data_IF_273443601998
#
_entry.id   IF_273443601998
#
_cell.length_a   1.000
_cell.length_b   1.000
_cell.length_c   1.000
_cell.angle_alpha   90.00
_cell.angle_beta   90.00
_cell.angle_gamma   90.00
#
_symmetry.space_group_name_H-M   'P 1'
#
loop_
_entity.id
_entity.type
_entity.pdbx_description
1 polymer ?
#
# COMPACT_ATOMS: atom_id res chain seq x y z
N UNK A 1 -34.64 -36.52 21.33
CA UNK A 1 -33.91 -35.06 21.56
C UNK A 1 -32.93 -35.77 20.18
N UNK A 2 -32.88 -34.35 19.23
CA UNK A 2 -32.18 -34.62 18.13
C UNK A 2 -30.57 -34.18 18.18
N UNK A 3 -29.40 -34.17 18.40
CA UNK A 3 -27.74 -33.68 18.46
C UNK A 3 -27.74 -33.51 17.35
N UNK A 4 -27.54 -31.93 16.85
CA UNK A 4 -27.08 -31.66 15.50
C UNK A 4 -26.02 -31.65 15.55
N UNK A 5 -25.00 -32.20 15.08
CA UNK A 5 -23.75 -32.10 14.86
C UNK A 5 -23.33 -31.51 13.76
N UNK A 6 -22.58 -29.98 14.21
CA UNK A 6 -22.16 -29.04 13.64
C UNK A 6 -20.49 -29.29 13.58
N UNK A 7 -20.75 -29.86 12.31
CA UNK A 7 -19.00 -29.55 11.83
C UNK A 7 -18.45 -28.35 11.76
N UNK A 8 -17.80 -27.71 12.66
CA UNK A 8 -17.22 -26.73 12.30
C UNK A 8 -15.92 -26.97 11.69
N UNK A 9 -15.65 -27.25 10.42
CA UNK A 9 -14.48 -26.55 9.36
C UNK A 9 -13.76 -25.99 10.35
N UNK A 10 -12.38 -26.68 10.85
CA UNK A 10 -11.43 -25.62 10.81
C UNK A 10 -10.92 -24.87 9.52
N UNK A 11 -11.41 -23.45 9.18
CA UNK A 11 -10.83 -22.75 8.60
C UNK A 11 -9.26 -22.57 8.88
N UNK A 12 -8.57 -23.65 8.37
CA UNK A 12 -6.83 -23.49 8.29
C UNK A 12 -6.80 -22.12 7.74
N UNK A 13 -6.59 -21.08 8.18
CA UNK A 13 -6.25 -19.41 8.12
C UNK A 13 -5.02 -20.14 7.62
N UNK A 14 -4.49 -19.75 6.09
CA UNK A 14 -3.64 -19.87 5.72
C UNK A 14 -2.41 -19.06 6.62
N UNK A 15 -1.93 -19.62 7.30
CA UNK A 15 -0.60 -18.71 7.94
C UNK A 15 0.35 -19.51 7.00
N UNK A 16 0.46 -18.05 5.97
CA UNK A 16 1.31 -18.38 4.72
C UNK A 16 1.80 -16.92 4.30
N UNK A 17 2.23 -15.67 4.79
CA UNK A 17 1.65 -14.33 4.87
C UNK A 17 3.03 -13.92 5.36
N UNK A 18 3.78 -14.32 5.85
CA UNK A 18 5.14 -13.68 6.51
C UNK A 18 6.89 -14.05 6.18
N UNK A 19 6.78 -15.67 5.37
CA UNK A 19 8.20 -16.16 5.50
C UNK A 19 8.63 -16.52 3.58
N UNK A 20 7.63 -15.25 2.63
CA UNK A 20 8.20 -15.97 1.34
C UNK A 20 8.14 -14.60 0.71
N UNK A 21 8.51 -13.09 0.93
CA UNK A 21 9.43 -12.16 0.64
C UNK A 21 10.40 -12.17 0.63
N UNK A 22 10.64 -13.10 0.13
CA UNK A 22 12.10 -14.19 -0.56
C UNK A 22 12.66 -12.82 -1.32
N UNK A 23 13.61 -11.72 -1.33
CA UNK A 23 13.87 -10.98 -2.11
C UNK A 23 13.85 -10.84 -3.03
N UNK A 24 12.89 -9.74 -3.85
CA UNK A 24 12.61 -8.96 -5.09
C UNK A 24 14.12 -8.82 -5.36
N UNK A 25 14.60 -9.58 -6.59
CA UNK A 25 15.89 -9.69 -6.81
C UNK A 25 16.58 -8.62 -7.50
N UNK A 26 17.45 -7.51 -6.73
CA UNK A 26 18.11 -6.10 -6.76
C UNK A 26 17.61 -5.18 -5.56
N UNK A 27 16.37 -5.57 -5.25
CA UNK A 27 15.87 -4.46 -4.16
C UNK A 27 16.63 -4.47 -2.69
N UNK A 28 17.16 -5.79 -2.46
CA UNK A 28 17.88 -5.88 -0.99
C UNK A 28 19.46 -5.26 -1.09
N UNK A 29 19.83 -4.99 -2.62
CA UNK A 29 21.01 -4.22 -2.97
C UNK A 29 21.04 -2.92 -2.46
N UNK A 30 19.63 -1.96 -2.19
CA UNK A 30 19.75 -0.68 -1.88
C UNK A 30 19.33 -0.26 -0.27
N UNK A 31 19.81 0.45 0.26
CA UNK A 31 19.79 0.88 1.60
C UNK A 31 18.10 1.57 1.96
N UNK A 32 17.65 2.41 1.01
CA UNK A 32 16.45 2.73 1.28
C UNK A 32 15.65 1.60 0.84
N UNK A 33 15.84 0.87 0.03
CA UNK A 33 14.44 -0.21 -0.48
C UNK A 33 14.67 -1.40 1.08
N UNK A 34 16.28 -1.60 1.68
CA UNK A 34 15.96 -2.36 2.63
C UNK A 34 15.33 -2.03 3.93
N UNK A 35 15.51 0.00 4.13
CA UNK A 35 14.63 0.20 5.51
C UNK A 35 13.40 0.50 5.10
N UNK A 36 13.01 0.21 3.42
CA UNK A 36 11.13 0.21 3.29
C UNK A 36 10.47 -1.65 3.68
N UNK A 37 11.25 -2.39 3.64
CA UNK A 37 10.38 -3.24 3.84
C UNK A 37 10.07 -3.63 5.23
N UNK A 38 10.99 -3.28 6.33
CA UNK A 38 10.37 -3.35 7.87
C UNK A 38 10.85 -5.16 8.44
N UNK A 39 10.79 -5.56 7.62
CA UNK A 39 11.29 -7.19 7.59
C UNK A 39 12.29 -7.28 8.74
N UNK A 40 13.26 -6.71 9.18
CA UNK A 40 14.16 -7.05 10.51
C UNK A 40 13.36 -6.52 11.20
N UNK A 41 12.42 -5.66 11.85
CA UNK A 41 11.65 -5.44 12.99
C UNK A 41 10.70 -6.43 13.17
N UNK A 42 10.49 -7.25 12.45
CA UNK A 42 9.28 -8.09 12.58
C UNK A 42 8.30 -7.85 11.92
N UNK A 43 6.83 -8.64 11.68
CA UNK A 43 5.95 -8.94 11.17
C UNK A 43 4.85 -7.71 11.38
N UNK A 44 4.57 -7.07 13.06
CA UNK A 44 4.03 -5.95 12.53
C UNK A 44 4.24 -4.65 12.20
N UNK A 45 6.03 -4.37 11.91
CA UNK A 45 6.75 -3.26 11.46
C UNK A 45 6.64 -3.36 9.95
N UNK A 46 6.79 -4.09 9.48
CA UNK A 46 6.53 -4.76 8.06
C UNK A 46 5.19 -4.32 7.55
N UNK A 47 4.50 -4.87 8.44
CA UNK A 47 3.07 -4.66 7.88
C UNK A 47 2.68 -2.96 7.79
N UNK A 48 3.19 -2.27 8.73
CA UNK A 48 3.03 -0.92 9.00
C UNK A 48 3.58 -0.18 7.81
N UNK A 49 4.93 -0.61 7.26
CA UNK A 49 5.59 0.03 6.16
C UNK A 49 4.97 -0.30 4.85
N UNK A 50 4.49 -1.45 4.82
CA UNK A 50 3.57 -1.77 3.64
C UNK A 50 2.59 -0.58 3.34
N UNK A 51 1.97 -0.51 4.63
CA UNK A 51 0.71 0.64 4.59
C UNK A 51 0.98 2.18 4.21
N UNK A 52 2.37 2.27 4.92
CA UNK A 52 3.02 3.62 4.51
C UNK A 52 3.00 3.66 3.08
N UNK A 53 3.71 2.29 2.22
CA UNK A 53 4.22 2.65 0.83
C UNK A 53 3.12 2.14 -0.44
N UNK A 54 1.65 2.31 0.60
CA UNK A 54 0.45 1.87 -0.49
C UNK A 54 0.05 3.39 -0.18
N UNK A 55 0.08 3.72 1.03
CA UNK A 55 -0.03 5.41 0.97
C UNK A 55 0.91 6.58 0.56
N UNK A 56 1.75 6.12 0.24
CA UNK A 56 2.60 7.07 -0.40
C UNK A 56 2.45 6.85 -2.09
N UNK A 57 2.36 5.42 -2.28
CA UNK A 57 1.81 5.10 -4.25
C UNK A 57 0.77 6.01 -4.33
N UNK A 58 -0.31 6.88 -3.81
CA UNK A 58 -1.83 7.11 -4.11
C UNK A 58 -1.57 8.20 -4.88
N UNK A 59 -1.67 8.19 -5.82
CA UNK A 59 -2.11 9.28 -7.14
C UNK A 59 -3.95 9.54 -7.09
N UNK A 60 -3.90 11.14 -6.76
CA UNK A 60 -5.66 11.59 -7.14
C UNK A 60 -5.18 12.70 -8.10
N UNK A 61 -6.09 12.43 -9.31
CA UNK A 61 -6.22 12.93 -10.52
C UNK A 61 -7.70 13.56 -10.39
N UNK A 62 -7.49 15.07 -10.42
CA UNK A 62 -8.76 15.86 -10.74
C UNK A 62 -9.30 16.11 -11.97
N UNK A 63 -9.99 15.20 -12.25
CA UNK A 63 -10.74 14.97 -13.69
C UNK A 63 -11.56 16.51 -13.57
N UNK A 64 -11.39 17.24 -14.76
CA UNK A 64 -12.03 18.48 -15.59
C UNK A 64 -11.16 19.26 -14.73
N UNK A 65 -10.34 19.41 -13.92
CA UNK A 65 -9.01 20.40 -13.45
C UNK A 65 -7.90 20.51 -14.17
N UNK A 66 -7.59 19.06 -14.57
CA UNK A 66 -6.01 18.93 -15.23
C UNK A 66 -5.48 18.67 -14.27
N UNK A 67 -5.78 18.65 -13.08
CA UNK A 67 -4.30 18.36 -12.38
C UNK A 67 -4.49 17.05 -11.54
N UNK A 68 -2.92 16.45 -10.96
CA UNK A 68 -2.92 15.48 -10.25
C UNK A 68 -1.93 15.77 -9.08
N UNK A 69 -2.65 14.87 -7.77
CA UNK A 69 -1.25 15.26 -6.77
C UNK A 69 -1.10 13.74 -6.51
N UNK A 70 0.06 13.65 -5.34
CA UNK A 70 0.62 12.63 -5.06
C UNK A 70 1.50 13.14 -3.98
N UNK A 71 1.57 12.15 -3.20
CA UNK A 71 2.06 12.11 -1.24
C UNK A 71 3.57 12.79 -1.84
N UNK A 72 4.03 13.51 -1.06
CA UNK A 72 5.55 13.56 -0.93
C UNK A 72 6.77 13.91 0.67
N UNK A 73 6.17 13.52 0.93
CA UNK A 73 6.47 13.04 2.63
C UNK A 73 6.64 11.59 2.91
N UNK A 74 8.06 11.60 2.63
CA UNK A 74 8.53 10.34 3.06
C UNK A 74 8.76 10.37 5.00
N UNK A 75 8.56 8.66 5.24
CA UNK A 75 8.74 8.48 6.57
C UNK A 75 9.77 8.62 7.28
N UNK A 76 10.06 9.36 8.85
CA UNK A 76 11.36 9.12 9.10
C UNK A 76 12.08 8.07 9.37
N UNK A 77 11.59 6.79 9.26
CA UNK A 77 12.21 5.63 9.22
C UNK A 77 13.36 5.43 7.74
N UNK A 78 12.46 6.32 6.78
CA UNK A 78 13.30 5.89 5.45
C UNK A 78 14.43 7.21 5.01
N UNK A 79 15.05 7.23 6.23
CA UNK A 79 16.24 8.58 6.24
C UNK A 79 17.66 7.83 4.79
N UNK A 80 17.52 6.54 4.87
CA UNK A 80 18.58 6.36 4.23
C UNK A 80 18.08 6.11 2.41
N UNK A 81 16.72 7.21 2.34
CA UNK A 81 16.61 7.53 0.45
C UNK A 81 17.03 8.79 0.20
N UNK A 82 17.71 8.55 -0.62
CA UNK A 82 17.80 9.85 -1.30
C UNK A 82 16.83 10.52 -1.79
N UNK A 83 16.95 12.11 -1.77
CA UNK A 83 15.99 13.02 -2.49
C UNK A 83 14.56 12.56 -2.22
N UNK A 84 13.72 12.82 -1.17
CA UNK A 84 12.24 12.69 -0.39
C UNK A 84 11.39 12.45 -1.59
N UNK A 85 10.61 11.12 -1.72
CA UNK A 85 9.57 11.24 -2.67
C UNK A 85 9.76 9.79 -3.72
N UNK A 86 10.91 10.38 -4.56
CA UNK A 86 10.71 9.76 -5.71
C UNK A 86 11.76 8.45 -5.62
N UNK A 87 12.45 8.17 -4.19
CA UNK A 87 13.36 7.50 -4.48
C UNK A 87 12.53 6.22 -3.06
N UNK A 88 11.96 6.60 -2.40
CA UNK A 88 10.64 6.03 -1.65
C UNK A 88 9.99 5.62 -2.38
N UNK A 89 9.28 6.12 -3.39
CA UNK A 89 8.45 5.67 -4.35
C UNK A 89 9.34 4.45 -5.19
N UNK A 90 10.44 4.65 -5.71
CA UNK A 90 10.73 3.98 -6.51
C UNK A 90 11.15 2.32 -5.64
N UNK A 91 11.54 2.33 -4.20
CA UNK A 91 11.98 1.57 -3.29
C UNK A 91 10.10 0.75 -3.26
N UNK A 92 9.04 1.40 -3.13
CA UNK A 92 8.58 1.16 -2.45
C UNK A 92 7.43 -0.23 -4.02
N UNK A 93 8.04 0.44 -5.04
CA UNK A 93 7.47 -0.24 -6.65
C UNK A 93 8.61 -1.17 -6.53
N UNK A 94 9.93 -1.02 -6.15
CA UNK A 94 11.32 -2.46 -5.91
C UNK A 94 10.42 -3.51 -5.17
N UNK A 95 10.07 -3.12 -4.54
CA UNK A 95 9.09 -4.38 -4.03
C UNK A 95 7.72 -4.96 -3.82
N UNK A 96 7.19 -4.30 -4.89
CA UNK A 96 6.00 -4.75 -5.46
C UNK A 96 4.96 -3.83 -5.25
N UNK A 97 4.77 -3.02 -4.25
CA UNK A 97 3.74 -2.19 -3.60
C UNK A 97 2.83 -2.24 -4.30
N UNK A 98 1.56 -1.87 -4.71
CA UNK A 98 0.40 -1.59 -5.58
C UNK A 98 0.20 0.32 -5.59
N UNK A 99 0.36 0.75 -6.54
CA UNK A 99 0.13 2.50 -6.75
C UNK A 99 -1.58 2.20 -6.78
N UNK A 100 -2.22 2.98 -6.13
CA UNK A 100 -3.59 3.69 -6.27
C UNK A 100 -3.85 4.95 -6.68
N UNK A 101 -4.86 4.77 -7.20
CA UNK A 101 -5.41 5.59 -8.51
C UNK A 101 -6.45 6.16 -7.96
N UNK A 102 -6.83 7.60 -7.26
CA UNK A 102 -8.18 7.77 -7.57
C UNK A 102 -8.08 8.99 -8.22
N UNK A 103 -9.92 8.85 -8.92
CA UNK A 103 -10.46 10.25 -9.40
C UNK A 103 -11.31 10.80 -9.04
N UNK A 104 -11.02 12.09 -8.97
CA UNK A 104 -12.02 13.13 -8.01
C UNK A 104 -12.68 13.66 -9.55
N UNK A 105 -14.08 13.37 -9.03
CA UNK A 105 -14.77 14.38 -10.00
C UNK A 105 -15.25 15.54 -9.15
N UNK A 106 -15.16 16.98 -9.69
CA UNK A 106 -15.48 17.75 -8.93
C UNK A 106 -16.81 17.90 -9.01
N UNK A 107 -17.79 18.14 -7.77
CA UNK A 107 -19.16 18.10 -7.44
C UNK A 107 -19.65 19.09 -8.19
N UNK A 108 -20.82 19.04 -9.25
CA UNK A 108 -21.15 19.52 -9.48
C UNK A 108 -22.86 20.34 -8.56
N UNK A 109 -22.78 21.56 -8.41
CA UNK A 109 -23.86 22.00 -7.74
C UNK A 109 -25.09 22.06 -8.36
N UNK A 110 -25.10 21.75 -9.33
CA UNK A 110 -26.86 21.14 -9.86
C UNK A 110 -27.37 19.86 -9.91
N UNK A 111 -26.93 19.29 -8.76
CA UNK A 111 -27.50 18.07 -7.85
C UNK A 111 -27.53 16.65 -9.10
N UNK A 112 -26.77 17.07 -9.87
CA UNK A 112 -26.39 15.51 -10.98
C UNK A 112 -25.03 15.09 -10.14
N UNK A 113 -25.32 13.43 -9.92
CA UNK A 113 -24.18 12.37 -9.76
C UNK A 113 -23.96 11.66 -11.16
N UNK A 114 -22.85 12.38 -11.49
CA UNK A 114 -22.13 11.82 -12.55
C UNK A 114 -21.07 10.56 -11.41
N UNK A 115 -22.14 9.93 -10.51
CA UNK A 115 -21.34 8.86 -10.48
C UNK A 115 -19.69 8.72 -9.53
N UNK A 116 -20.29 9.61 -7.92
CA UNK A 116 -19.56 9.20 -6.71
C UNK A 116 -19.92 7.33 -6.31
N UNK A 117 -18.93 6.93 -6.67
CA UNK A 117 -19.14 5.69 -6.09
C UNK A 117 -17.68 4.91 -5.26
N UNK A 118 -17.69 4.88 -4.10
CA UNK A 118 -16.57 5.07 -3.07
C UNK A 118 -16.95 3.58 -2.94
N UNK A 119 -15.55 3.07 -3.30
CA UNK A 119 -16.12 1.30 -2.82
C UNK A 119 -14.37 0.59 -2.66
#
# INVERSE_FOLDING_TARGET
MKLNFFLIIPFTAVLGGVFERSGKPGCDSDNCARAVTGTRLGPVTAASHVADCVSFQQVTTYYGLGSVASPTATPTYATACTGAGDSYGSACSCWGYPVQTYTVYPYSDDGGLDDAVII
#
